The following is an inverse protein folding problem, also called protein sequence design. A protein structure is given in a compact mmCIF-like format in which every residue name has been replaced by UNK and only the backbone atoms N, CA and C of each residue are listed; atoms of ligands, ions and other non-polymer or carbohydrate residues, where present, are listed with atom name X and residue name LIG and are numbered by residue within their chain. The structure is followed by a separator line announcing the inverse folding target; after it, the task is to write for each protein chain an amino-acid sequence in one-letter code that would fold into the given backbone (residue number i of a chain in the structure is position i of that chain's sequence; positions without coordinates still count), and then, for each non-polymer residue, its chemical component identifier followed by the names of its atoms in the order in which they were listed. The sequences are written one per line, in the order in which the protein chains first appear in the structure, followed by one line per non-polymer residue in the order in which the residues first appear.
data_IF_203450322291
#
_entry.id   IF_203450322291
#
_cell.length_a   1.000
_cell.length_b   1.000
_cell.length_c   1.000
_cell.angle_alpha   90.00
_cell.angle_beta   90.00
_cell.angle_gamma   90.00
#
_symmetry.space_group_name_H-M   'P 1'
#
loop_
_entity.id
_entity.type
_entity.pdbx_description
1 polymer ?
#
# COMPACT_ATOMS: atom_id res chain seq x y z
N UNK A 1 36.86 19.22 -0.28
CA UNK A 1 36.43 17.88 0.45
C UNK A 1 35.25 17.58 0.31
N UNK A 2 34.98 16.61 -0.74
CA UNK A 2 33.97 15.46 -1.24
C UNK A 2 32.63 15.27 -0.39
N UNK A 3 31.68 15.86 -0.86
CA UNK A 3 30.17 15.43 0.44
C UNK A 3 29.69 14.25 -0.36
N UNK A 4 29.74 13.48 1.36
CA UNK A 4 29.19 12.13 0.63
C UNK A 4 27.74 12.20 0.70
N UNK A 5 26.69 12.20 -0.13
CA UNK A 5 25.10 12.21 0.29
C UNK A 5 25.75 10.47 0.16
N UNK A 6 25.67 9.96 1.49
CA UNK A 6 25.32 8.45 1.47
C UNK A 6 23.92 8.17 1.14
N UNK A 7 23.90 6.78 0.37
CA UNK A 7 22.28 6.02 -0.06
C UNK A 7 21.22 7.03 1.41
N UNK A 8 20.58 7.39 1.05
CA UNK A 8 18.98 7.48 1.92
C UNK A 8 19.00 6.40 1.68
N UNK A 9 19.32 5.18 2.49
CA UNK A 9 18.21 3.42 2.09
C UNK A 9 16.74 4.19 2.76
N UNK A 10 15.98 4.44 1.40
CA UNK A 10 14.62 4.93 1.06
C UNK A 10 13.84 3.36 1.84
N UNK A 11 13.35 3.65 2.92
CA UNK A 11 12.24 2.32 3.17
C UNK A 11 11.74 1.84 2.37
N UNK A 12 12.39 0.49 1.97
CA UNK A 12 11.97 -0.26 0.29
C UNK A 12 10.35 -0.79 1.47
N UNK A 13 9.11 0.08 0.80
CA UNK A 13 7.71 -0.70 0.85
C UNK A 13 8.03 -1.80 -0.01
N UNK A 14 8.53 -2.07 -1.10
CA UNK A 14 8.58 -3.86 -1.41
C UNK A 14 8.34 -4.79 -0.40
N UNK A 15 7.70 -5.72 -0.78
CA UNK A 15 7.38 -6.91 0.02
C UNK A 15 5.99 -7.38 0.85
N UNK A 16 5.71 -8.31 1.09
CA UNK A 16 4.20 -8.44 1.66
C UNK A 16 3.84 -8.44 2.83
N UNK A 17 3.12 -7.38 2.80
CA UNK A 17 2.51 -7.30 4.17
C UNK A 17 0.79 -8.13 4.65
N UNK A 18 0.87 -8.03 5.80
CA UNK A 18 -0.28 -8.85 6.38
C UNK A 18 -1.21 -7.15 6.96
N UNK A 19 -2.37 -7.19 6.68
CA UNK A 19 -3.14 -6.60 7.22
C UNK A 19 -3.71 -6.59 8.38
N UNK A 20 -4.19 -5.18 9.42
CA UNK A 20 -3.99 -5.27 10.56
C UNK A 20 -5.16 -6.82 11.00
N UNK A 21 -6.48 -6.66 10.22
CA UNK A 21 -7.84 -7.29 10.76
C UNK A 21 -7.15 -9.18 10.41
N UNK A 22 -6.38 -8.93 9.37
CA UNK A 22 -5.19 -10.15 9.45
C UNK A 22 -6.15 -11.13 8.25
N UNK A 23 -7.20 -10.43 7.36
CA UNK A 23 -8.36 -10.85 6.47
C UNK A 23 -7.45 -10.94 5.05
N UNK A 24 -6.28 -10.49 4.57
CA UNK A 24 -5.36 -10.45 3.85
C UNK A 24 -4.25 -9.90 3.78
N UNK A 25 -3.16 -10.49 3.20
CA UNK A 25 -2.06 -10.12 2.25
C UNK A 25 -1.61 -9.78 1.09
N UNK A 26 -0.82 -8.27 1.07
CA UNK A 26 -0.74 -7.64 -0.28
C UNK A 26 1.03 -7.54 -0.27
N UNK A 27 1.06 -8.07 -1.69
CA UNK A 27 1.94 -8.13 -2.30
C UNK A 27 2.71 -6.46 -2.73
N UNK A 28 3.44 -5.46 -2.22
CA UNK A 28 3.51 -4.43 -3.12
C UNK A 28 5.11 -4.51 -3.71
N UNK A 29 5.16 -3.94 -5.01
CA UNK A 29 6.31 -4.20 -5.86
C UNK A 29 5.90 -3.01 -7.13
N UNK A 30 7.36 -2.70 -7.24
CA UNK A 30 7.25 -1.45 -8.26
C UNK A 30 6.58 -1.86 -9.72
N UNK A 31 6.02 -0.88 -10.62
CA UNK A 31 4.79 -0.84 -11.65
C UNK A 31 5.29 -0.24 -12.37
N UNK A 32 6.69 0.09 -13.15
CA UNK A 32 7.05 0.92 -13.82
C UNK A 32 7.73 2.05 -12.89
N UNK A 33 7.84 3.45 -13.13
CA UNK A 33 8.10 4.36 -11.80
C UNK A 33 7.32 4.31 -10.59
N UNK A 34 6.04 3.74 -10.49
CA UNK A 34 4.89 3.68 -8.91
C UNK A 34 5.17 2.18 -8.38
N UNK A 35 4.49 2.70 -7.07
CA UNK A 35 4.41 1.35 -6.56
C UNK A 35 2.55 0.35 -6.70
N UNK A 36 2.94 -0.53 -6.79
CA UNK A 36 1.45 -1.22 -7.33
C UNK A 36 1.35 -2.47 -5.87
N UNK A 37 0.25 -2.94 -5.59
CA UNK A 37 -0.03 -3.58 -4.36
C UNK A 37 -1.09 -4.87 -5.14
N UNK A 38 -0.75 -6.09 -4.93
CA UNK A 38 -1.61 -7.02 -5.42
C UNK A 38 -1.81 -8.08 -3.97
N UNK A 39 -2.95 -8.75 -4.47
CA UNK A 39 -3.74 -10.00 -3.15
C UNK A 39 -2.70 -11.10 -3.91
N UNK A 40 -2.14 -11.39 -2.48
CA UNK A 40 -1.02 -12.53 -2.52
C UNK A 40 -1.47 -13.57 -1.30
N UNK A 41 -2.75 -13.28 -0.77
CA UNK A 41 -3.07 -14.36 -0.30
C UNK A 41 -4.37 -13.72 0.56
N UNK A 42 -5.41 -14.55 0.78
CA UNK A 42 -6.63 -13.89 1.91
C UNK A 42 -7.27 -15.44 2.62
N UNK A 43 -7.64 -14.92 3.47
CA UNK A 43 -8.08 -15.37 4.65
C UNK A 43 -9.38 -16.58 3.91
N UNK A 44 -10.42 -15.57 3.37
CA UNK A 44 -11.41 -16.18 2.99
C UNK A 44 -11.85 -15.86 1.61
N UNK A 45 -11.43 -16.86 0.49
CA UNK A 45 -10.99 -16.58 -0.80
C UNK A 45 -12.48 -17.14 -1.63
N UNK A 46 -13.56 -16.95 -1.05
CA UNK A 46 -15.03 -16.80 -1.20
C UNK A 46 -15.78 -15.58 -1.37
N UNK A 47 -14.80 -14.78 -0.71
CA UNK A 47 -15.22 -13.15 -0.61
C UNK A 47 -15.20 -12.22 -2.19
N UNK A 48 -15.49 -11.06 -2.16
CA UNK A 48 -15.45 -10.18 -3.15
C UNK A 48 -13.86 -10.15 -3.62
N UNK A 49 -13.27 -9.69 -2.59
CA UNK A 49 -11.63 -9.83 -3.35
C UNK A 49 -11.33 -11.10 -3.75
N UNK A 50 -10.30 -10.92 -5.18
CA UNK A 50 -9.88 -12.37 -5.76
C UNK A 50 -8.12 -12.54 -5.48
N UNK A 51 -7.45 -13.74 -5.29
CA UNK A 51 -5.90 -13.53 -5.70
C UNK A 51 -5.43 -13.25 -6.64
N UNK A 52 -5.01 -12.80 -6.35
CA UNK A 52 -3.70 -11.91 -8.14
C UNK A 52 -4.34 -10.59 -8.32
N UNK A 53 -5.46 -10.39 -7.37
CA UNK A 53 -6.40 -9.04 -8.19
C UNK A 53 -5.47 -7.58 -7.57
N UNK A 54 -5.06 -6.79 -8.53
CA UNK A 54 -4.24 -5.54 -8.11
C UNK A 54 -5.11 -4.46 -7.23
N UNK A 55 -5.00 -4.12 -6.12
CA UNK A 55 -5.68 -3.40 -5.12
C UNK A 55 -5.22 -1.80 -4.66
N UNK A 56 -3.74 -1.87 -4.83
CA UNK A 56 -3.20 -0.48 -5.08
C UNK A 56 -2.07 -0.18 -6.23
N UNK A 57 -3.10 0.97 -7.02
CA UNK A 57 -2.38 1.30 -8.07
C UNK A 57 -1.82 2.96 -8.09
N UNK A 58 -0.44 3.00 -9.57
CA UNK A 58 -0.11 4.84 -9.27
C UNK A 58 0.39 5.36 -8.04
N UNK A 59 0.94 4.27 -7.04
CA UNK A 59 1.24 5.09 -5.74
C UNK A 59 3.04 5.73 -5.83
N UNK A 60 2.91 6.70 -6.23
CA UNK A 60 3.85 7.19 -6.78
C UNK A 60 4.57 8.26 -5.50
N UNK A 61 6.11 8.11 -5.36
CA UNK A 61 6.59 9.10 -4.30
C UNK A 61 5.98 10.56 -4.04
N UNK A 62 5.63 10.74 -2.67
CA UNK A 62 5.11 12.14 -2.39
C UNK A 62 5.88 12.14 -0.83
N UNK A 63 7.06 12.47 -0.70
CA UNK A 63 8.23 12.25 0.40
C UNK A 63 8.71 11.52 0.69
N UNK A 64 9.17 11.17 1.82
CA UNK A 64 10.24 10.54 2.82
C UNK A 64 9.20 9.60 3.43
N UNK A 65 9.41 8.35 2.94
CA UNK A 65 8.47 6.82 3.14
C UNK A 65 6.54 7.35 2.61
N UNK A 66 6.42 8.19 1.61
CA UNK A 66 5.44 8.64 1.39
C UNK A 66 4.92 8.69 -0.08
N UNK A 67 3.51 7.45 -0.13
CA UNK A 67 3.12 8.06 -1.44
C UNK A 67 1.67 8.20 -1.79
N UNK A 68 1.52 8.84 -3.18
CA UNK A 68 -0.03 9.37 -3.18
C UNK A 68 -0.65 8.45 -4.35
N UNK A 69 -1.25 7.94 -4.48
CA UNK A 69 -1.77 7.30 -5.51
C UNK A 69 -3.61 6.88 -5.50
N UNK A 70 -3.89 5.77 -6.09
CA UNK A 70 -5.55 4.87 -5.66
C UNK A 70 -5.11 3.98 -5.14
N UNK A 71 -6.55 3.36 -4.21
CA UNK A 71 -6.82 2.12 -3.61
C UNK A 71 -8.05 1.17 -4.20
N UNK A 72 -8.14 0.04 -4.93
CA UNK A 72 -9.59 -0.48 -4.93
C UNK A 72 -10.00 -1.06 -3.99
N UNK A 73 -11.10 -0.78 -3.62
CA UNK A 73 -11.91 -1.64 -2.57
C UNK A 73 -13.03 -2.96 -3.06
N UNK A 74 -12.21 -3.76 -2.66
CA UNK A 74 -13.22 -5.09 -3.34
C UNK A 74 -14.53 -4.92 -2.86
N UNK A 75 -14.83 -4.69 -1.71
CA UNK A 75 -16.06 -4.49 -1.11
C UNK A 75 -17.54 -3.64 -1.80
N UNK A 76 -17.24 -2.64 -2.30
CA UNK A 76 -17.91 -2.16 -2.62
C UNK A 76 -17.62 -1.27 -4.22
N UNK A 77 -16.35 -2.47 -4.96
CA UNK A 77 -16.06 -2.61 -6.31
C UNK A 77 -15.52 -1.02 -6.99
N UNK A 78 -15.17 0.38 -6.25
CA UNK A 78 -15.05 1.31 -6.48
C UNK A 78 -13.29 1.79 -6.03
N UNK A 79 -12.50 2.62 -6.68
CA UNK A 79 -11.59 2.77 -6.35
C UNK A 79 -11.64 4.32 -5.78
N UNK A 80 -10.73 4.70 -4.78
CA UNK A 80 -10.45 5.74 -3.92
C UNK A 80 -8.82 6.21 -3.73
N UNK A 81 -8.88 7.74 -3.89
CA UNK A 81 -7.44 8.22 -4.38
C UNK A 81 -6.97 8.01 -2.92
N UNK A 82 -6.03 7.35 -2.41
CA UNK A 82 -5.25 7.00 -1.48
C UNK A 82 -3.71 7.07 -1.07
N UNK A 83 -3.12 7.32 0.21
CA UNK A 83 -1.78 7.49 0.84
C UNK A 83 -1.54 6.39 1.22
N UNK A 84 0.02 6.42 1.97
CA UNK A 84 0.96 4.99 2.02
C UNK A 84 2.20 5.56 2.85
N UNK A 85 2.14 5.69 3.66
CA UNK A 85 3.19 6.01 4.68
C UNK A 85 3.98 4.87 5.53
N UNK A 86 5.08 4.66 5.22
CA UNK A 86 5.99 4.00 5.87
C UNK A 86 6.75 4.09 6.65
N UNK A 87 6.66 3.83 7.98
CA UNK A 87 7.53 4.03 9.28
C UNK A 87 7.83 2.42 9.81
N UNK A 88 9.62 2.49 9.65
CA UNK A 88 10.51 1.16 9.84
C UNK A 88 9.80 0.26 9.52
N UNK A 89 9.12 -0.85 10.52
CA UNK A 89 8.63 -2.34 9.66
C UNK A 89 6.72 -1.61 9.67
N UNK A 90 6.75 -0.52 9.76
CA UNK A 90 5.00 -0.27 9.67
C UNK A 90 3.94 0.39 8.73
N UNK A 91 3.75 0.49 8.12
CA UNK A 91 2.68 0.29 6.46
C UNK A 91 1.40 0.82 6.98
N UNK A 92 1.32 2.13 6.32
CA UNK A 92 -0.29 2.63 7.10
C UNK A 92 -0.67 3.10 5.67
N UNK A 93 -2.09 2.53 5.21
CA UNK A 93 -2.65 2.98 3.92
C UNK A 93 -4.04 3.60 4.09
N UNK A 94 -3.97 4.96 3.51
CA UNK A 94 -5.30 5.69 3.69
C UNK A 94 -6.38 5.73 2.55
N UNK A 95 -7.35 5.44 2.53
CA UNK A 95 -8.50 5.85 1.32
C UNK A 95 -9.10 6.67 1.81
N UNK A 96 -9.68 8.07 1.39
CA UNK A 96 -10.59 8.82 1.40
C UNK A 96 -11.63 9.09 0.55
N UNK A 97 -12.88 8.98 0.78
CA UNK A 97 -14.14 9.32 -0.04
C UNK A 97 -13.93 10.50 -0.60
N UNK A 98 -14.61 11.13 -2.11
CA UNK A 98 -14.64 12.52 -2.72
C UNK A 98 -14.96 13.49 -1.73
N UNK A 99 -14.25 14.44 -1.61
CA UNK A 99 -14.28 15.34 -0.42
C UNK A 99 -13.64 15.53 0.61
N UNK A 100 -12.30 14.45 1.05
CA UNK A 100 -11.72 14.18 2.58
C UNK A 100 -11.59 14.14 3.34
N UNK A 101 -13.21 14.07 3.46
CA UNK A 101 -13.68 14.12 4.72
C UNK A 101 -13.86 12.52 5.92
N UNK A 102 -13.95 12.01 5.09
CA UNK A 102 -14.11 10.39 5.72
C UNK A 102 -12.83 9.51 5.11
N UNK A 103 -11.83 9.38 5.75
CA UNK A 103 -10.32 8.80 5.23
C UNK A 103 -10.61 7.00 6.49
N UNK A 104 -10.45 6.49 5.40
CA UNK A 104 -10.03 4.91 6.38
C UNK A 104 -8.52 4.90 6.50
N UNK A 105 -8.18 4.46 7.73
CA UNK A 105 -6.68 4.07 7.65
C UNK A 105 -6.92 2.73 8.01
N UNK A 106 -6.18 1.93 7.08
CA UNK A 106 -5.62 0.34 7.61
C UNK A 106 -4.03 0.43 7.88
N UNK A 107 -3.65 0.00 8.87
CA UNK A 107 -1.92 -0.64 9.34
C UNK A 107 -1.83 -1.98 8.56
N UNK A 108 -0.84 -2.37 8.65
CA UNK A 108 0.11 -3.20 7.57
C UNK A 108 1.49 -4.01 8.62
N UNK A 109 1.65 -5.03 8.91
CA UNK A 109 2.67 -5.73 9.22
C UNK A 109 4.01 -6.34 8.17
N UNK A 110 4.82 -6.08 8.07
CA UNK A 110 5.59 -6.96 7.37
C UNK A 110 5.53 -8.12 7.57
N UNK A 111 5.17 -9.33 5.95
CA UNK A 111 4.79 -10.47 6.60
C UNK A 111 5.89 -10.96 5.74
N UNK A 112 6.82 -12.12 7.00
CA UNK A 112 7.91 -12.55 5.85
C UNK A 112 7.66 -14.00 5.37
#
# INVERSE_FOLDING_TARGET
MLGFSGPTLAQDVTGTWLRDSGASRVRFQKCGEAMCGTIAWLKDPTGPAKLGQRIFYDMKPDGTGKWSGSAFNPEDGKTYSGTMTLAGDALTTSGCVLGGLICRSVKWSRSN
#
